data_IF_442772684640
#
_entry.id   IF_442772684640
#
_cell.length_a   1.000
_cell.length_b   1.000
_cell.length_c   1.000
_cell.angle_alpha   90.00
_cell.angle_beta   90.00
_cell.angle_gamma   90.00
#
_symmetry.space_group_name_H-M   'P 1'
#
loop_
_entity.id
_entity.type
_entity.pdbx_description
1 polymer ?
#
# COMPACT_ATOMS: atom_id res chain seq x y z
N UNK A 1 -39.78 10.57 1.66
CA UNK A 1 -37.86 10.54 1.33
C UNK A 1 -37.38 9.32 0.64
N UNK A 2 -36.64 9.37 -0.63
CA UNK A 2 -36.41 7.74 -0.49
C UNK A 2 -35.75 7.17 0.01
N UNK A 3 -36.15 6.21 0.65
CA UNK A 3 -35.97 4.97 1.30
C UNK A 3 -34.53 4.77 0.88
N UNK A 4 -33.46 4.78 1.96
CA UNK A 4 -31.87 4.01 1.05
C UNK A 4 -31.99 2.86 0.76
N UNK A 5 -31.97 2.09 0.07
CA UNK A 5 -31.68 0.69 -0.46
C UNK A 5 -30.28 0.51 0.60
N UNK A 6 -30.87 -0.78 1.30
CA UNK A 6 -29.45 -1.21 1.70
C UNK A 6 -28.36 -2.04 1.01
N UNK A 7 -27.18 -1.31 0.95
CA UNK A 7 -25.41 -1.91 0.03
C UNK A 7 -25.82 -3.27 -0.26
N UNK A 8 -26.23 -3.43 -0.95
CA UNK A 8 -26.36 -5.55 -1.28
C UNK A 8 -24.80 -5.76 -1.61
N UNK A 9 -24.21 -6.41 -0.09
CA UNK A 9 -23.31 -6.71 -0.22
C UNK A 9 -22.52 -8.20 -0.90
N UNK A 10 -23.84 -8.87 -1.53
CA UNK A 10 -23.26 -10.44 -1.88
C UNK A 10 -22.73 -10.18 -3.61
N UNK A 11 -22.84 -9.08 -4.29
CA UNK A 11 -22.58 -8.67 -4.93
C UNK A 11 -21.30 -8.51 -5.80
N UNK A 12 -20.59 -7.67 -4.11
CA UNK A 12 -19.56 -7.59 -4.15
C UNK A 12 -18.41 -8.83 -4.18
N UNK A 13 -17.98 -8.41 -5.87
CA UNK A 13 -16.30 -9.61 -5.79
C UNK A 13 -15.73 -9.62 -4.99
N UNK A 14 -15.37 -10.66 -4.42
CA UNK A 14 -14.26 -11.45 -3.65
C UNK A 14 -12.75 -10.83 -3.82
N UNK A 15 -11.81 -9.36 -3.71
CA UNK A 15 -10.63 -8.70 -4.30
C UNK A 15 -9.73 -9.20 -3.11
N UNK A 16 -8.78 -9.50 -3.83
CA UNK A 16 -7.81 -9.79 -2.74
C UNK A 16 -6.99 -7.85 -2.44
N UNK A 17 -7.14 -7.00 -2.94
CA UNK A 17 -7.15 -5.88 -2.72
C UNK A 17 -7.87 -5.09 -3.64
N UNK A 18 -8.52 -3.69 -3.45
CA UNK A 18 -9.60 -2.80 -3.72
C UNK A 18 -8.75 -1.86 -4.83
N UNK A 19 -9.23 -1.83 -6.01
CA UNK A 19 -8.49 -1.29 -7.22
C UNK A 19 -9.20 0.22 -7.28
N UNK A 20 -10.02 0.66 -6.74
CA UNK A 20 -10.89 2.03 -5.93
C UNK A 20 -10.55 2.77 -4.86
N UNK A 21 -10.76 4.29 -5.05
CA UNK A 21 -9.93 5.00 -4.35
C UNK A 21 -11.39 4.45 -3.01
N UNK A 22 -12.20 3.96 -3.17
CA UNK A 22 -13.47 3.93 -1.71
C UNK A 22 -13.47 2.42 -1.68
N UNK A 23 -13.23 2.06 -0.29
CA UNK A 23 -13.56 0.69 0.37
C UNK A 23 -14.99 0.72 0.83
N UNK A 24 -15.92 0.89 0.07
CA UNK A 24 -17.57 0.99 0.02
C UNK A 24 -17.72 -1.02 0.80
N UNK A 25 -17.13 -1.88 0.67
CA UNK A 25 -17.26 -3.14 1.18
C UNK A 25 -17.31 -2.74 2.45
N UNK A 26 -16.19 -2.94 3.14
CA UNK A 26 -16.21 -2.54 4.82
C UNK A 26 -16.45 -1.22 5.49
N UNK A 27 -17.03 -0.58 4.61
CA UNK A 27 -17.65 0.82 5.05
C UNK A 27 -18.88 0.20 6.80
N UNK A 28 -19.76 -0.49 6.59
CA UNK A 28 -20.07 -1.04 7.78
C UNK A 28 -19.75 -2.07 8.13
N UNK A 29 -19.56 -2.35 9.49
CA UNK A 29 -19.15 -3.98 10.07
C UNK A 29 -20.11 -4.89 10.20
N UNK A 30 -19.65 -6.00 9.53
CA UNK A 30 -20.45 -8.07 9.61
C UNK A 30 -21.89 -7.19 10.42
N UNK A 31 -21.92 -7.04 11.40
CA UNK A 31 -23.31 -7.07 12.21
C UNK A 31 -24.19 -5.82 11.45
N UNK A 32 -23.66 -4.86 10.56
CA UNK A 32 -24.55 -3.69 10.10
C UNK A 32 -25.24 -2.51 10.89
N UNK A 33 -24.14 -2.91 11.90
CA UNK A 33 -23.98 -1.79 13.26
C UNK A 33 -23.48 -0.69 13.49
N UNK A 34 -22.40 -0.69 12.85
CA UNK A 34 -21.52 0.59 12.90
C UNK A 34 -21.11 0.95 11.17
N UNK A 35 -21.01 1.89 11.29
CA UNK A 35 -20.32 3.10 10.31
C UNK A 35 -19.30 3.57 9.93
N UNK A 36 -18.22 3.08 9.35
CA UNK A 36 -16.87 3.59 9.51
C UNK A 36 -16.58 4.73 8.07
N UNK A 37 -17.09 6.21 8.62
CA UNK A 37 -16.80 7.14 7.64
C UNK A 37 -15.23 6.83 7.52
N UNK A 38 -14.65 6.83 7.98
CA UNK A 38 -12.87 7.08 7.83
C UNK A 38 -12.55 6.27 6.35
N UNK A 39 -13.23 4.67 6.06
CA UNK A 39 -13.04 4.26 4.61
C UNK A 39 -13.56 4.80 3.46
N UNK A 40 -14.44 5.64 3.68
CA UNK A 40 -14.75 6.46 2.33
C UNK A 40 -14.03 8.00 1.97
N UNK A 41 -13.79 8.33 3.26
CA UNK A 41 -13.16 9.54 3.12
C UNK A 41 -11.92 9.35 2.66
N UNK A 42 -10.79 8.37 3.10
CA UNK A 42 -9.88 7.84 2.70
C UNK A 42 -9.87 7.12 1.28
N UNK A 43 -9.18 7.75 0.26
CA UNK A 43 -9.28 7.83 -1.16
C UNK A 43 -10.58 8.33 -1.77
N UNK A 44 -11.29 9.15 -1.07
CA UNK A 44 -11.92 10.23 -2.33
C UNK A 44 -11.09 11.10 -2.82
N UNK A 45 -10.08 11.32 -2.89
CA UNK A 45 -8.98 12.50 -3.45
C UNK A 45 -9.59 13.64 -3.55
N UNK A 46 -10.50 14.17 -2.41
CA UNK A 46 -11.02 15.43 -2.53
C UNK A 46 -12.18 15.91 -2.84
N UNK A 47 -12.95 14.75 -3.49
CA UNK A 47 -14.45 15.24 -3.89
C UNK A 47 -15.36 14.72 -3.26
N UNK A 48 -15.23 14.59 -2.10
CA UNK A 48 -16.45 14.39 -0.92
C UNK A 48 -16.42 15.16 0.07
N UNK A 49 -15.10 15.41 0.81
CA UNK A 49 -15.09 16.49 1.69
C UNK A 49 -13.62 17.20 2.18
N UNK A 50 -13.39 18.10 2.51
CA UNK A 50 -12.59 18.78 3.06
C UNK A 50 -12.06 18.28 3.95
N UNK A 51 -10.85 17.36 4.70
CA UNK A 51 -10.12 17.30 5.75
C UNK A 51 -9.14 18.18 6.70
N UNK A 52 -9.44 18.84 7.50
CA UNK A 52 -8.97 20.20 8.65
C UNK A 52 -8.03 19.66 9.49
N UNK A 53 -8.18 18.53 9.87
CA UNK A 53 -7.77 17.86 10.89
C UNK A 53 -7.39 16.08 10.70
N UNK A 54 -6.34 15.52 10.84
CA UNK A 54 -6.24 14.17 11.24
C UNK A 54 -5.04 13.73 12.31
N UNK A 55 -5.95 12.56 13.14
CA UNK A 55 -4.96 11.88 13.89
C UNK A 55 -4.21 10.72 13.55
N UNK A 56 -2.91 10.62 13.69
CA UNK A 56 -2.19 9.97 12.49
C UNK A 56 -1.54 8.79 13.54
N UNK A 57 -1.68 7.43 13.62
CA UNK A 57 -0.44 6.68 14.77
C UNK A 57 0.92 6.95 13.53
N UNK A 58 2.21 6.83 14.56
CA UNK A 58 3.34 7.28 14.19
C UNK A 58 4.31 5.64 14.95
N UNK A 59 5.01 5.58 14.03
CA UNK A 59 6.09 4.56 14.32
C UNK A 59 7.37 5.25 14.94
N UNK A 60 8.01 4.68 16.15
CA UNK A 60 9.37 4.84 15.86
C UNK A 60 10.38 4.59 15.01
N UNK A 61 11.03 5.98 15.35
CA UNK A 61 12.35 6.37 14.43
C UNK A 61 13.60 4.70 14.16
N UNK A 62 13.92 4.14 13.13
CA UNK A 62 14.68 2.96 13.82
C UNK A 62 15.90 3.54 13.98
N UNK A 63 16.95 2.97 14.84
CA UNK A 63 18.36 3.51 15.27
C UNK A 63 19.04 3.26 13.88
N UNK A 64 18.89 2.65 13.06
CA UNK A 64 20.11 2.05 12.20
C UNK A 64 19.33 1.70 10.86
N UNK A 65 20.07 2.11 9.81
CA UNK A 65 19.47 1.97 8.11
C UNK A 65 20.21 1.52 7.73
N UNK A 66 19.80 0.44 7.05
CA UNK A 66 20.63 -0.13 5.95
C UNK A 66 19.83 -0.57 4.52
N UNK A 67 20.98 -0.50 3.51
CA UNK A 67 20.60 -0.63 2.42
C UNK A 67 20.87 -1.70 1.45
N UNK A 68 20.34 -2.69 0.86
CA UNK A 68 20.89 -3.73 0.64
C UNK A 68 20.27 -3.84 -1.61
N UNK A 69 21.18 -3.90 -2.33
CA UNK A 69 20.56 -4.20 -3.35
C UNK A 69 20.54 -5.42 -4.36
N UNK A 70 20.02 -5.83 -4.59
CA UNK A 70 19.58 -7.27 -4.54
C UNK A 70 19.45 -7.63 -6.71
N UNK A 71 20.81 -7.72 -7.57
CA UNK A 71 20.46 -8.14 -8.83
C UNK A 71 19.84 -8.69 -9.36
N UNK A 72 18.78 -8.89 -9.93
CA UNK A 72 18.62 -10.78 -10.80
C UNK A 72 18.61 -10.14 -12.27
N UNK A 73 18.63 -11.91 -12.44
CA UNK A 73 19.06 -11.72 -14.12
C UNK A 73 17.61 -11.44 -15.09
N UNK A 74 16.35 -12.16 -14.29
CA UNK A 74 15.08 -11.82 -14.67
C UNK A 74 13.88 -10.56 -13.47
N UNK A 75 13.26 -9.76 -14.19
CA UNK A 75 12.12 -8.88 -13.63
C UNK A 75 11.33 -10.55 -12.67
N UNK A 76 11.18 -11.70 -13.28
CA UNK A 76 10.41 -12.79 -12.81
C UNK A 76 10.65 -13.27 -11.88
N UNK A 77 12.14 -13.38 -11.77
CA UNK A 77 13.30 -13.84 -10.61
C UNK A 77 13.16 -12.77 -9.42
N UNK A 78 12.95 -11.81 -9.79
CA UNK A 78 12.96 -11.00 -8.45
C UNK A 78 11.00 -10.99 -8.29
N UNK A 79 10.48 -11.49 -9.12
CA UNK A 79 9.10 -11.37 -8.25
C UNK A 79 8.77 -12.49 -7.30
N UNK A 80 9.76 -13.96 -7.40
CA UNK A 80 9.62 -15.36 -7.15
C UNK A 80 10.45 -14.90 -5.61
N UNK A 81 10.56 -14.43 -5.59
CA UNK A 81 11.75 -13.86 -4.71
C UNK A 81 11.67 -12.70 -2.92
N UNK A 82 10.07 -12.40 -4.33
CA UNK A 82 9.74 -11.43 -3.44
C UNK A 82 8.92 -12.19 -1.60
N UNK A 83 7.82 -12.97 -1.67
CA UNK A 83 7.90 -13.90 -0.22
C UNK A 83 9.09 -14.04 0.61
N UNK A 84 10.05 -14.13 0.40
CA UNK A 84 11.45 -14.34 0.77
C UNK A 84 11.68 -12.92 1.50
N UNK A 85 11.32 -12.00 0.55
CA UNK A 85 11.90 -10.53 1.08
C UNK A 85 10.97 -10.08 2.13
N UNK A 86 9.92 -10.60 2.17
CA UNK A 86 8.80 -10.16 3.12
C UNK A 86 8.69 -11.11 4.86
N UNK A 87 9.63 -11.92 4.43
CA UNK A 87 9.59 -12.56 6.15
C UNK A 87 10.94 -12.03 6.35
N UNK A 88 11.78 -11.35 5.57
CA UNK A 88 12.72 -10.70 6.37
C UNK A 88 12.61 -9.65 7.23
N UNK A 89 11.60 -9.13 7.12
CA UNK A 89 10.71 -8.03 7.82
C UNK A 89 10.89 -6.67 7.87
N UNK A 90 11.68 -6.34 6.10
CA UNK A 90 12.44 -5.31 5.85
C UNK A 90 11.40 -4.10 6.19
N UNK A 91 11.92 -2.85 6.30
CA UNK A 91 10.79 -1.80 6.48
C UNK A 91 10.27 -1.56 4.75
N UNK A 92 10.98 -1.60 3.80
CA UNK A 92 10.57 -1.60 2.26
C UNK A 92 11.25 -2.46 1.33
N UNK A 93 10.91 -3.08 0.38
CA UNK A 93 10.82 -3.75 -0.41
C UNK A 93 10.11 -3.19 -1.63
N UNK A 94 11.23 -2.54 -2.83
CA UNK A 94 11.13 -2.11 -3.96
C UNK A 94 11.40 -2.90 -5.04
N UNK A 95 11.23 -3.39 -6.39
CA UNK A 95 11.32 -3.81 -7.15
C UNK A 95 11.58 -2.94 -8.38
N UNK A 96 12.42 -2.53 -9.15
CA UNK A 96 12.48 -1.92 -10.57
C UNK A 96 12.77 -2.88 -11.45
N UNK A 97 12.05 -2.56 -12.53
CA UNK A 97 12.18 -2.99 -13.95
C UNK A 97 13.88 -2.95 -14.96
N UNK A 98 13.88 -3.05 -15.62
CA UNK A 98 15.77 -3.00 -16.43
C UNK A 98 14.66 -1.87 -17.59
N UNK A 99 13.94 -1.44 -17.75
CA UNK A 99 13.55 -0.05 -18.92
C UNK A 99 13.27 1.31 -18.03
N UNK A 100 12.48 0.84 -16.36
CA UNK A 100 12.84 2.10 -15.87
C UNK A 100 14.14 2.17 -15.51
N UNK A 101 15.19 1.56 -14.71
CA UNK A 101 16.74 1.68 -14.97
C UNK A 101 17.33 2.30 -16.33
N UNK A 102 16.94 1.71 -16.92
CA UNK A 102 17.25 2.34 -18.18
C UNK A 102 17.41 3.86 -18.51
N UNK A 103 15.56 4.04 -18.26
CA UNK A 103 15.23 5.73 -18.62
C UNK A 103 15.85 6.24 -17.68
N UNK A 104 16.51 6.38 -16.11
CA UNK A 104 16.61 6.91 -15.04
C UNK A 104 18.71 6.91 -15.36
N UNK A 105 19.13 5.76 -16.52
CA UNK A 105 20.55 6.23 -17.07
C UNK A 105 21.01 7.31 -17.80
N UNK A 106 19.87 7.43 -18.31
CA UNK A 106 20.04 8.62 -19.64
C UNK A 106 19.68 10.34 -18.65
N UNK A 107 19.15 10.55 -17.73
CA UNK A 107 18.89 11.47 -17.15
C UNK A 107 19.52 11.80 -16.22
N UNK A 108 20.09 12.41 -15.56
CA UNK A 108 21.08 12.50 -13.84
C UNK A 108 20.07 11.93 -12.68
N UNK A 109 20.57 10.97 -12.43
CA UNK A 109 20.20 10.64 -10.81
C UNK A 109 19.06 9.50 -10.43
N UNK A 110 18.94 8.29 -10.12
CA UNK A 110 17.95 7.85 -9.15
C UNK A 110 18.26 6.88 -8.86
N UNK A 111 19.33 6.22 -7.23
CA UNK A 111 19.35 5.19 -7.13
C UNK A 111 18.03 5.05 -6.49
N UNK A 112 17.35 4.00 -6.58
CA UNK A 112 16.59 3.53 -6.19
C UNK A 112 16.52 2.48 -5.06
N UNK A 113 16.46 2.15 -3.54
CA UNK A 113 16.48 1.99 -2.38
C UNK A 113 15.52 1.38 -2.34
N UNK A 114 16.23 -0.05 -1.29
CA UNK A 114 15.63 -0.86 -0.61
C UNK A 114 15.93 -0.77 0.66
N UNK A 115 14.74 -0.30 1.95
CA UNK A 115 15.12 -0.40 2.65
C UNK A 115 14.96 -1.64 3.71
N UNK A 116 15.97 -2.16 3.80
CA UNK A 116 16.14 -4.12 4.67
C UNK A 116 16.53 -3.60 6.37
N UNK A 117 15.36 -3.17 7.05
CA UNK A 117 16.01 -3.02 8.66
C UNK A 117 16.04 -4.58 9.35
N UNK A 118 16.96 -5.02 9.64
CA UNK A 118 17.23 -5.74 11.04
C UNK A 118 17.52 -5.63 11.83
N UNK A 119 16.33 -6.36 12.81
CA UNK A 119 16.34 -6.38 14.36
C UNK A 119 17.67 -6.42 14.84
N UNK A 120 18.73 -5.61 14.88
CA UNK A 120 19.82 -5.97 15.91
C UNK A 120 18.86 -6.15 16.98
N UNK A 121 19.34 -7.52 17.66
CA UNK A 121 18.93 -7.10 19.28
C UNK A 121 20.49 -6.94 19.66
#
# INVERSE_FOLDING_TARGET
MPSATPVNFDNFPKLNRFLTGYDLRHVFNDEMTEFDLTRILTGSEGTLAFITEARLDITRLPKVRRLVNVKYDSFDSALRNAPFMVEARALSVETVDSKVLNLARGRYCLAFRQRVDYRCA
#
